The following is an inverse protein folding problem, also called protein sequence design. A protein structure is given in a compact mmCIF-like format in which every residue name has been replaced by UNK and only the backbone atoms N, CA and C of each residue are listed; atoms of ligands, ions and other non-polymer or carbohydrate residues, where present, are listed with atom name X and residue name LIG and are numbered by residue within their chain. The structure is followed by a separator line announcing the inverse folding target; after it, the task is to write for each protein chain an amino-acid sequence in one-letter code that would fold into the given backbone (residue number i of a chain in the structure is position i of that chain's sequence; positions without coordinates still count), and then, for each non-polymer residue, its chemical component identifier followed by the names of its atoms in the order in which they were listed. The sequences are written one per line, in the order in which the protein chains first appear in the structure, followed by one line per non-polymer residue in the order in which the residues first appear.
data_IF_672856883161
#
_entry.id   IF_672856883161
#
_cell.length_a   1.000
_cell.length_b   1.000
_cell.length_c   1.000
_cell.angle_alpha   90.00
_cell.angle_beta   90.00
_cell.angle_gamma   90.00
#
_symmetry.space_group_name_H-M   'P 1'
#
loop_
_entity.id
_entity.type
_entity.pdbx_description
1 polymer ?
#
# COMPACT_ATOMS: atom_id res chain seq x y z
N UNK A 1 12.72 7.34 -50.24
CA UNK A 1 14.02 7.54 -49.10
C UNK A 1 12.59 6.74 -47.66
N UNK A 2 12.83 5.66 -47.69
CA UNK A 2 11.33 5.29 -46.64
C UNK A 2 12.55 5.15 -45.25
N UNK A 3 12.52 5.85 -44.20
CA UNK A 3 13.09 5.52 -42.93
C UNK A 3 12.03 4.64 -42.16
N UNK A 4 13.34 3.95 -42.18
CA UNK A 4 13.18 2.30 -40.99
C UNK A 4 12.96 2.27 -39.91
N UNK A 5 12.19 2.82 -38.93
CA UNK A 5 12.33 3.31 -37.85
C UNK A 5 12.70 1.77 -37.17
N UNK A 6 13.73 1.95 -36.32
CA UNK A 6 14.53 0.93 -35.66
C UNK A 6 12.88 0.71 -34.38
N UNK A 7 12.19 -0.67 -34.61
CA UNK A 7 11.33 -0.99 -33.30
C UNK A 7 12.17 -1.37 -32.03
N UNK A 8 12.31 -0.85 -31.31
CA UNK A 8 13.19 -1.62 -29.90
C UNK A 8 12.67 -2.50 -29.76
N UNK A 9 12.77 -3.98 -29.61
CA UNK A 9 11.90 -5.33 -29.10
C UNK A 9 12.10 -5.28 -27.94
N UNK A 10 11.06 -4.75 -26.93
CA UNK A 10 11.09 -5.05 -25.68
C UNK A 10 11.41 -6.36 -25.42
N UNK A 11 12.78 -6.36 -24.64
CA UNK A 11 12.53 -7.75 -24.31
C UNK A 11 11.91 -8.42 -23.45
N UNK A 12 11.42 -10.03 -23.56
CA UNK A 12 10.52 -10.22 -22.93
C UNK A 12 10.90 -10.55 -21.06
N UNK A 13 9.81 -9.49 -20.41
CA UNK A 13 9.88 -10.11 -19.06
C UNK A 13 9.32 -11.49 -19.00
N UNK A 14 10.68 -12.39 -18.52
CA UNK A 14 10.57 -13.79 -18.48
C UNK A 14 9.74 -14.03 -16.63
N UNK A 15 8.36 -14.17 -16.99
CA UNK A 15 7.53 -14.71 -15.67
C UNK A 15 7.56 -15.54 -14.81
N UNK A 16 9.31 -16.01 -14.96
CA UNK A 16 10.01 -16.97 -14.04
C UNK A 16 10.86 -16.64 -13.33
N UNK A 17 11.40 -15.41 -12.81
CA UNK A 17 12.16 -15.23 -12.04
C UNK A 17 11.61 -15.84 -10.66
N UNK A 18 12.84 -16.20 -9.75
CA UNK A 18 12.63 -17.49 -9.29
C UNK A 18 12.56 -16.85 -7.88
N UNK A 19 11.32 -15.87 -7.37
CA UNK A 19 11.35 -15.06 -6.12
C UNK A 19 11.72 -15.90 -4.92
N UNK A 20 13.00 -16.00 -4.28
CA UNK A 20 13.28 -16.88 -3.15
C UNK A 20 12.46 -16.31 -2.10
N UNK A 21 11.65 -17.28 -1.10
CA UNK A 21 11.30 -17.21 -0.11
C UNK A 21 11.83 -17.26 1.29
N UNK A 22 12.57 -16.36 2.12
CA UNK A 22 12.60 -16.18 2.93
C UNK A 22 11.97 -16.43 4.18
N UNK A 23 11.96 -17.57 5.24
CA UNK A 23 11.22 -17.11 6.62
C UNK A 23 12.00 -16.83 7.43
N UNK A 24 12.28 -15.72 8.31
CA UNK A 24 13.01 -15.18 9.38
C UNK A 24 12.21 -15.89 10.40
N UNK A 25 12.98 -15.42 11.81
CA UNK A 25 12.61 -16.39 13.33
C UNK A 25 13.16 -14.98 13.85
N UNK A 26 12.44 -14.74 14.35
CA UNK A 26 12.53 -13.19 15.53
C UNK A 26 13.26 -14.20 16.59
N UNK A 27 14.38 -13.48 17.32
CA UNK A 27 15.63 -14.37 18.73
C UNK A 27 15.04 -13.54 19.72
N UNK A 28 13.50 -12.71 19.77
CA UNK A 28 13.18 -11.95 21.29
C UNK A 28 11.68 -12.07 21.19
N UNK A 29 10.56 -12.20 20.70
CA UNK A 29 9.28 -12.96 20.46
C UNK A 29 9.24 -14.06 20.14
N UNK A 30 8.41 -14.89 20.55
CA UNK A 30 7.93 -16.25 20.43
C UNK A 30 7.77 -16.12 19.06
N UNK A 31 7.69 -17.60 18.02
CA UNK A 31 8.23 -17.94 16.61
C UNK A 31 6.92 -17.63 16.09
N UNK A 32 7.78 -15.99 15.23
CA UNK A 32 6.78 -15.30 14.24
C UNK A 32 7.60 -15.24 13.35
N UNK A 33 6.57 -16.36 12.39
CA UNK A 33 7.35 -16.78 10.89
C UNK A 33 6.78 -15.75 9.91
N UNK A 34 7.98 -14.74 9.57
CA UNK A 34 7.44 -13.45 8.86
C UNK A 34 8.15 -13.55 7.75
N UNK A 35 8.12 -13.71 6.04
CA UNK A 35 7.84 -14.36 5.02
C UNK A 35 8.83 -12.32 4.24
N UNK A 36 10.03 -12.44 3.92
CA UNK A 36 10.60 -12.11 3.12
C UNK A 36 10.92 -11.94 1.84
N UNK A 37 10.46 -11.41 0.58
CA UNK A 37 11.18 -11.97 -0.73
C UNK A 37 12.19 -11.28 -0.99
N UNK A 38 13.24 -12.03 -1.58
CA UNK A 38 14.31 -11.35 -2.33
C UNK A 38 14.26 -11.87 -3.45
N UNK A 39 14.03 -10.24 -4.63
CA UNK A 39 13.85 -10.01 -5.72
C UNK A 39 15.87 -10.74 -6.51
N UNK A 40 15.78 -11.67 -7.35
CA UNK A 40 16.56 -11.95 -7.94
C UNK A 40 17.54 -11.57 -8.65
N UNK A 41 16.84 -9.90 -9.19
CA UNK A 41 17.86 -9.03 -10.13
C UNK A 41 18.83 -8.88 -9.51
N UNK A 42 20.02 -9.47 -9.12
CA UNK A 42 21.22 -9.05 -8.59
C UNK A 42 21.88 -10.45 -8.52
N UNK A 43 23.07 -10.29 -9.00
CA UNK A 43 24.47 -11.37 -9.13
C UNK A 43 24.19 -12.62 -8.20
N UNK A 44 24.71 -13.92 -8.46
CA UNK A 44 24.35 -14.48 -7.39
C UNK A 44 25.24 -14.41 -6.36
N UNK A 45 25.93 -13.69 -6.47
CA UNK A 45 27.59 -13.35 -5.26
C UNK A 45 26.70 -12.19 -4.45
N UNK A 46 26.03 -11.08 -4.65
CA UNK A 46 25.16 -10.35 -4.09
C UNK A 46 23.81 -10.80 -3.11
N UNK A 47 23.23 -11.36 -4.00
CA UNK A 47 21.96 -12.55 -3.44
C UNK A 47 22.22 -13.23 -2.09
N UNK A 48 23.73 -14.01 -2.24
CA UNK A 48 23.62 -14.64 -1.01
C UNK A 48 24.28 -13.68 0.32
N UNK A 49 25.16 -12.78 -0.13
CA UNK A 49 25.33 -11.62 0.74
C UNK A 49 24.24 -11.22 1.82
N UNK A 50 23.35 -10.96 0.46
CA UNK A 50 21.57 -9.86 0.92
C UNK A 50 21.07 -11.31 1.75
N UNK A 51 21.14 -12.50 1.45
CA UNK A 51 20.45 -13.40 2.31
C UNK A 51 20.95 -13.22 3.64
N UNK A 52 22.33 -13.54 3.69
CA UNK A 52 22.79 -13.31 5.11
C UNK A 52 22.54 -12.34 5.90
N UNK A 53 22.78 -10.92 5.35
CA UNK A 53 22.74 -9.54 5.77
C UNK A 53 21.01 -9.72 6.51
N UNK A 54 20.18 -9.95 5.68
CA UNK A 54 18.64 -10.16 6.42
C UNK A 54 18.60 -11.07 7.16
N UNK A 55 19.08 -12.17 7.24
CA UNK A 55 19.00 -12.87 8.11
C UNK A 55 19.75 -12.66 9.60
N UNK A 56 20.61 -12.03 9.71
CA UNK A 56 21.42 -11.47 10.93
C UNK A 56 20.69 -10.25 11.11
N UNK A 57 20.03 -9.33 10.58
CA UNK A 57 18.82 -8.23 10.85
C UNK A 57 17.22 -8.88 11.11
N UNK A 58 17.46 -10.28 11.07
CA UNK A 58 15.79 -10.45 11.25
C UNK A 58 15.20 -10.12 12.28
N UNK A 59 15.73 -9.28 13.14
CA UNK A 59 14.75 -8.66 14.05
C UNK A 59 14.36 -7.39 13.79
N UNK A 60 14.77 -6.57 12.74
CA UNK A 60 14.77 -5.46 11.91
C UNK A 60 14.21 -5.50 10.95
N UNK A 61 13.74 -7.03 9.70
CA UNK A 61 13.47 -7.23 9.12
C UNK A 61 12.02 -7.89 8.87
N UNK A 62 12.00 -8.44 9.95
CA UNK A 62 10.17 -9.26 10.69
C UNK A 62 9.89 -8.62 11.33
N UNK A 63 9.05 -6.96 10.88
CA UNK A 63 8.02 -6.82 11.43
C UNK A 63 6.65 -7.40 11.88
N UNK A 64 6.71 -7.44 12.87
CA UNK A 64 5.01 -8.27 13.35
C UNK A 64 3.93 -7.19 13.19
N UNK A 65 2.42 -7.60 13.08
CA UNK A 65 1.64 -6.47 13.52
C UNK A 65 1.86 -5.60 14.94
N UNK A 66 2.11 -6.51 15.43
CA UNK A 66 2.47 -5.74 16.92
C UNK A 66 3.88 -4.81 16.97
N UNK A 67 4.51 -4.66 15.84
CA UNK A 67 5.60 -3.82 15.32
C UNK A 67 5.29 -2.71 15.11
N UNK A 68 4.25 -2.73 14.36
CA UNK A 68 3.20 -1.21 13.68
C UNK A 68 2.36 -0.95 14.73
N UNK A 69 2.66 -0.22 15.29
CA UNK A 69 2.13 0.65 16.22
C UNK A 69 0.93 1.27 15.13
N UNK A 70 -0.40 1.45 15.24
CA UNK A 70 -1.19 1.91 14.41
C UNK A 70 -1.54 3.50 14.68
N UNK A 71 -1.13 3.86 13.33
CA UNK A 71 -1.16 5.71 13.50
C UNK A 71 -2.19 6.16 14.62
N UNK A 72 -2.20 7.10 15.92
CA UNK A 72 -2.89 7.15 16.96
C UNK A 72 -4.09 8.01 16.19
N UNK A 73 -5.18 7.12 16.23
CA UNK A 73 -6.83 7.85 15.79
C UNK A 73 -7.04 9.51 16.10
N UNK A 74 -6.10 10.10 16.90
CA UNK A 74 -5.97 11.47 17.38
C UNK A 74 -5.23 12.27 16.22
N UNK A 75 -4.16 11.32 16.13
CA UNK A 75 -3.51 12.05 14.56
C UNK A 75 -3.88 12.13 13.17
N UNK A 76 -4.77 10.24 12.78
CA UNK A 76 -5.19 9.87 11.24
C UNK A 76 -6.40 10.45 11.52
N UNK A 77 -7.59 10.99 12.29
CA UNK A 77 -8.74 11.17 12.16
C UNK A 77 -8.83 12.92 12.25
N UNK A 78 -9.48 13.74 11.12
CA UNK A 78 -9.65 14.69 11.11
C UNK A 78 -11.10 15.05 11.64
N UNK A 79 -10.71 15.41 12.92
CA UNK A 79 -11.99 16.02 13.83
C UNK A 79 -12.51 17.81 13.91
N UNK A 80 -13.70 17.51 12.74
CA UNK A 80 -14.52 19.05 13.04
C UNK A 80 -14.92 19.01 14.55
N UNK A 81 -13.45 20.47 14.35
CA UNK A 81 -14.13 20.95 15.89
C UNK A 81 -15.28 21.76 15.89
N UNK A 82 -16.36 21.01 16.12
CA UNK A 82 -17.42 21.37 16.30
C UNK A 82 -18.01 21.85 18.52
N UNK A 83 -18.28 23.04 18.53
CA UNK A 83 -18.85 23.15 19.99
C UNK A 83 -19.95 22.11 20.15
N UNK A 84 -20.00 21.26 21.10
CA UNK A 84 -20.58 20.57 21.87
C UNK A 84 -21.95 20.56 22.52
N UNK A 85 -22.19 22.56 22.94
CA UNK A 85 -23.16 22.90 23.78
C UNK A 85 -24.10 23.37 22.56
N UNK A 86 -23.40 23.50 21.15
CA UNK A 86 -24.53 23.81 19.97
C UNK A 86 -25.58 22.92 19.76
N UNK A 87 -26.84 23.27 19.59
CA UNK A 87 -27.67 22.57 19.23
C UNK A 87 -28.00 22.31 17.48
N UNK A 88 -28.06 21.23 16.92
CA UNK A 88 -27.71 20.93 15.73
C UNK A 88 -28.77 21.64 14.88
N UNK A 89 -28.61 22.37 13.73
CA UNK A 89 -29.37 23.22 13.36
C UNK A 89 -29.30 22.31 12.16
N UNK A 90 -30.76 21.76 11.66
CA UNK A 90 -31.48 21.05 10.70
C UNK A 90 -31.59 21.85 9.59
N UNK A 91 -30.87 22.13 8.39
CA UNK A 91 -30.40 22.94 7.21
C UNK A 91 -31.79 22.73 6.44
N UNK A 92 -32.65 23.64 5.86
CA UNK A 92 -33.86 23.63 4.97
C UNK A 92 -33.32 22.93 3.85
N UNK A 93 -33.88 21.72 2.86
CA UNK A 93 -33.50 21.53 1.64
C UNK A 93 -33.78 22.25 1.14
N UNK A 94 -33.14 22.50 -0.26
CA UNK A 94 -32.68 23.31 -0.99
C UNK A 94 -33.91 22.69 -2.20
N UNK A 95 -35.09 23.16 -2.93
CA UNK A 95 -35.94 22.60 -4.00
C UNK A 95 -34.67 22.97 -5.11
N UNK A 96 -34.77 22.33 -6.21
CA UNK A 96 -33.95 22.36 -7.34
C UNK A 96 -35.15 21.88 -8.45
N UNK A 97 -35.02 22.42 -9.98
CA UNK A 97 -35.40 21.70 -10.86
C UNK A 97 -35.50 20.50 -10.98
N UNK A 98 -36.43 19.60 -11.69
CA UNK A 98 -35.90 18.07 -12.16
C UNK A 98 -34.95 17.72 -12.66
N UNK A 99 -34.70 18.57 -14.10
CA UNK A 99 -33.31 18.16 -14.54
C UNK A 99 -31.98 18.36 -13.21
N UNK A 100 -31.69 19.44 -12.69
CA UNK A 100 -30.79 19.53 -11.69
C UNK A 100 -31.20 18.23 -10.70
N UNK A 101 -31.71 17.83 -10.38
CA UNK A 101 -32.72 16.93 -9.43
C UNK A 101 -31.64 15.23 -10.31
N UNK A 102 -31.83 15.49 -11.55
CA UNK A 102 -31.56 14.14 -11.92
C UNK A 102 -30.20 13.61 -12.30
N UNK A 103 -29.10 15.23 -12.70
CA UNK A 103 -27.93 15.30 -12.51
C UNK A 103 -27.33 14.74 -11.12
N UNK A 104 -28.21 15.65 -10.05
CA UNK A 104 -27.58 15.55 -8.51
C UNK A 104 -27.78 13.61 -8.09
N UNK A 105 -28.55 12.92 -8.31
CA UNK A 105 -28.96 11.97 -8.37
C UNK A 105 -28.04 10.56 -8.82
N UNK A 106 -27.51 10.67 -10.20
CA UNK A 106 -26.70 10.28 -10.99
C UNK A 106 -25.29 10.34 -10.38
N UNK A 107 -24.60 11.51 -9.90
CA UNK A 107 -23.73 11.75 -9.32
C UNK A 107 -23.77 11.11 -7.67
N UNK A 108 -24.83 11.44 -7.06
CA UNK A 108 -24.90 10.74 -5.81
C UNK A 108 -24.64 9.44 -6.05
N UNK A 109 -24.86 8.82 -6.88
CA UNK A 109 -25.08 7.54 -6.85
C UNK A 109 -23.59 6.63 -7.37
N UNK A 110 -22.49 7.34 -8.09
CA UNK A 110 -21.20 7.61 -8.57
C UNK A 110 -20.49 7.26 -7.57
N UNK A 111 -20.67 7.82 -6.23
CA UNK A 111 -19.84 8.35 -4.91
C UNK A 111 -19.68 6.75 -4.44
#
# INVERSE_FOLDING_TARGET
MSSRMLSASVPPVNPGAANQELRLKRKNKGEVNTMTKVEQDNSPKYTSQLIELIRKFADVFAWGTEDMPRVDLALALHLLHVDPLFVPAKQRKRTFSEEKNLVIREEVASL
#
